data_IF_739835545135
#
_entry.id   IF_739835545135
#
_cell.length_a   1.000
_cell.length_b   1.000
_cell.length_c   1.000
_cell.angle_alpha   90.00
_cell.angle_beta   90.00
_cell.angle_gamma   90.00
#
_symmetry.space_group_name_H-M   'P 1'
#
loop_
_entity.id
_entity.type
_entity.pdbx_description
1 polymer ?
#
# COMPACT_ATOMS: atom_id res chain seq x y z
N UNK A 1 12.38 9.80 10.76
CA UNK A 1 11.49 9.44 11.26
C UNK A 1 10.58 8.51 10.87
N UNK A 2 11.04 6.93 11.18
CA UNK A 2 10.21 5.45 11.09
C UNK A 2 8.91 6.15 10.78
N UNK A 3 7.95 5.70 9.72
CA UNK A 3 6.81 5.93 9.83
C UNK A 3 6.75 4.25 10.39
N UNK A 4 5.42 4.36 11.61
CA UNK A 4 5.25 2.93 12.00
C UNK A 4 3.48 2.74 11.72
N UNK A 5 3.69 1.08 11.27
CA UNK A 5 2.27 1.08 10.96
C UNK A 5 2.01 -0.10 12.36
N UNK A 6 0.47 0.12 12.59
CA UNK A 6 0.15 -0.52 13.47
C UNK A 6 -1.63 -0.50 13.09
N UNK A 7 -2.11 -1.20 13.92
CA UNK A 7 -3.57 -2.08 13.55
C UNK A 7 -4.79 -0.68 13.64
N UNK A 8 -4.10 0.10 14.13
CA UNK A 8 -4.97 1.72 14.01
C UNK A 8 -5.10 1.95 12.67
N UNK A 9 -3.81 1.60 11.51
CA UNK A 9 -3.72 1.87 10.19
C UNK A 9 -4.71 1.13 9.78
N UNK A 10 -5.21 0.07 9.86
CA UNK A 10 -6.32 -0.56 9.28
C UNK A 10 -8.01 -0.25 8.31
N UNK A 11 -7.64 -0.37 7.36
CA UNK A 11 -8.90 0.78 7.22
C UNK A 11 -8.64 2.13 6.39
N UNK A 12 -7.05 2.43 6.73
CA UNK A 12 -6.58 3.87 5.79
C UNK A 12 -6.42 3.65 4.65
N UNK A 13 -6.79 4.21 4.02
CA UNK A 13 -6.29 5.05 1.89
C UNK A 13 -4.89 4.74 2.26
N UNK A 14 -4.65 3.73 1.12
CA UNK A 14 -3.35 3.44 0.99
C UNK A 14 -2.90 4.87 -0.40
N UNK A 15 -1.75 5.66 -0.31
CA UNK A 15 -1.77 6.64 -1.42
C UNK A 15 0.25 6.63 -1.92
N UNK A 16 -0.02 6.73 -3.11
CA UNK A 16 1.58 7.01 -3.72
C UNK A 16 1.48 8.25 -3.26
N UNK A 17 3.18 9.05 -3.34
CA UNK A 17 3.90 10.11 -3.66
C UNK A 17 3.56 10.84 -4.29
N UNK A 18 2.57 10.47 -5.20
CA UNK A 18 1.96 11.68 -6.14
C UNK A 18 0.75 11.88 -5.55
N UNK A 19 -0.22 11.33 -4.32
CA UNK A 19 -1.41 11.21 -4.10
C UNK A 19 -2.39 10.40 -4.81
N UNK A 20 -1.83 9.24 -5.30
CA UNK A 20 -2.69 8.55 -6.18
C UNK A 20 -2.90 7.21 -5.48
N UNK A 21 -4.40 7.25 -4.77
CA UNK A 21 -4.82 6.31 -4.53
C UNK A 21 -4.96 5.08 -4.95
N UNK A 22 -3.98 3.87 -3.97
CA UNK A 22 -3.54 2.52 -4.51
C UNK A 22 -4.36 1.51 -4.02
N UNK A 23 -5.45 1.77 -2.92
CA UNK A 23 -6.04 0.91 -2.38
C UNK A 23 -6.17 0.98 -0.57
N UNK A 24 -6.82 0.14 0.56
CA UNK A 24 -7.05 0.06 1.62
C UNK A 24 -6.65 -0.80 2.49
N UNK A 25 -5.41 -0.10 3.77
CA UNK A 25 -4.94 -1.36 4.69
C UNK A 25 -6.30 -2.62 5.34
N UNK A 26 -6.01 -3.65 4.56
CA UNK A 26 -6.78 -4.84 4.83
C UNK A 26 -6.83 -5.36 6.67
N UNK A 27 -5.01 -5.55 6.22
CA UNK A 27 -4.80 -6.02 7.95
C UNK A 27 -3.33 -5.59 7.89
N UNK A 28 -2.93 -5.32 9.46
CA UNK A 28 -1.46 -4.83 9.49
C UNK A 28 -1.28 -6.18 10.65
N UNK A 29 -0.09 -6.76 10.38
CA UNK A 29 0.78 -7.80 11.26
C UNK A 29 2.08 -7.30 11.81
N UNK A 30 2.08 -6.69 13.09
CA UNK A 30 3.08 -6.25 13.54
C UNK A 30 4.23 -4.73 12.97
N UNK A 31 4.91 -5.37 11.73
CA UNK A 31 5.46 -4.29 11.30
C UNK A 31 5.14 -4.20 9.32
N UNK A 32 4.04 -4.85 9.45
CA UNK A 32 4.26 -5.57 8.25
C UNK A 32 2.04 -4.87 7.73
N UNK A 33 1.82 -4.21 6.84
CA UNK A 33 0.34 -3.97 6.55
C UNK A 33 0.14 -4.65 5.23
N UNK A 34 -1.22 -5.31 5.05
CA UNK A 34 -1.58 -5.73 3.81
C UNK A 34 -2.50 -5.12 3.29
N UNK A 35 -2.55 -4.59 1.99
CA UNK A 35 -3.11 -3.55 1.51
C UNK A 35 -4.23 -4.26 -0.29
N UNK A 36 -5.39 -4.13 0.18
CA UNK A 36 -6.31 -4.36 -0.78
C UNK A 36 -6.54 -3.20 -1.75
N UNK A 37 -5.67 -3.51 -2.93
CA UNK A 37 -5.17 -2.90 -4.40
C UNK A 37 -7.06 -2.34 -4.72
N UNK A 38 -7.26 -1.05 -5.17
CA UNK A 38 -8.04 -1.09 -5.02
C UNK A 38 -8.05 -1.60 -7.38
N UNK A 39 -9.38 -1.99 -7.71
CA UNK A 39 -9.33 -2.59 -9.22
C UNK A 39 -8.72 -1.53 -9.73
N UNK A 40 -8.93 -0.22 -9.88
CA UNK A 40 -8.81 0.79 -10.60
C UNK A 40 -7.31 1.62 -10.64
N UNK A 41 -6.38 0.84 -9.50
CA UNK A 41 -5.55 0.73 -9.83
C UNK A 41 -4.20 -0.17 -10.05
N UNK A 42 -4.92 -1.85 -9.94
CA UNK A 42 -4.18 -2.94 -10.16
C UNK A 42 -4.38 -2.63 -11.67
N UNK A 43 -5.57 -2.41 -12.53
CA UNK A 43 -5.31 -2.23 -14.37
C UNK A 43 -4.50 -1.20 -14.36
N UNK A 44 -4.20 -0.26 -14.13
CA UNK A 44 -2.77 0.73 -14.44
C UNK A 44 -1.43 0.13 -14.17
N UNK A 45 -1.31 -0.50 -12.94
CA UNK A 45 -0.08 -0.77 -13.15
C UNK A 45 0.56 -1.99 -13.26
N UNK A 46 -0.80 -2.90 -13.67
CA UNK A 46 -1.05 -4.44 -14.21
C UNK A 46 -0.61 -3.89 -15.67
N UNK A 47 -0.73 -2.68 -16.36
CA UNK A 47 -0.11 -2.74 -17.82
C UNK A 47 1.00 -1.80 -18.16
N UNK A 48 2.35 -1.58 -16.86
CA UNK A 48 2.81 -0.93 -16.83
C UNK A 48 4.51 -1.45 -16.55
N UNK A 49 3.93 -2.20 -15.14
CA UNK A 49 4.75 -3.25 -14.92
C UNK A 49 4.21 -4.94 -14.89
N UNK A 50 5.37 -5.55 -15.74
CA UNK A 50 5.02 -7.04 -15.65
C UNK A 50 4.57 -7.73 -14.63
N UNK A 51 3.70 -7.60 -13.67
CA UNK A 51 2.93 -7.87 -12.38
C UNK A 51 2.80 -9.45 -12.63
N UNK A 52 3.52 -10.43 -13.17
CA UNK A 52 3.39 -12.07 -13.21
C UNK A 52 3.94 -12.55 -11.72
N UNK A 53 2.83 -11.97 -10.91
CA UNK A 53 2.63 -12.60 -9.38
C UNK A 53 1.68 -13.41 -9.36
N UNK A 54 1.76 -14.64 -9.24
CA UNK A 54 0.52 -15.46 -9.21
C UNK A 54 -0.22 -15.03 -8.06
N UNK A 55 -1.78 -14.71 -8.16
CA UNK A 55 -2.75 -15.43 -7.24
C UNK A 55 -2.59 -15.00 -6.07
N UNK A 56 -2.14 -13.44 -5.15
CA UNK A 56 -2.54 -12.76 -4.25
C UNK A 56 -3.01 -11.53 -4.06
N UNK A 57 -4.29 -11.12 -3.54
CA UNK A 57 -5.40 -10.21 -3.76
C UNK A 57 -4.91 -9.05 -3.04
N UNK A 58 -3.86 -9.17 -2.22
CA UNK A 58 -3.46 -7.91 -0.91
C UNK A 58 -1.62 -7.77 -1.36
N UNK A 59 -1.54 -6.42 -1.35
CA UNK A 59 -0.02 -6.03 -1.33
C UNK A 59 0.85 -6.02 -0.23
N UNK A 60 1.62 -6.51 0.60
CA UNK A 60 2.31 -6.11 2.06
C UNK A 60 2.78 -5.28 1.93
N UNK A 61 2.77 -3.78 2.65
CA UNK A 61 3.64 -3.12 2.96
C UNK A 61 4.10 -3.41 3.94
N UNK A 62 5.70 -2.29 4.16
CA UNK A 62 6.13 -2.59 5.65
C UNK A 62 6.66 -1.29 5.63
N UNK A 63 7.37 -0.41 6.85
CA UNK A 63 7.49 0.37 7.42
C UNK A 63 8.92 0.89 6.84
N UNK A 64 9.73 0.24 6.18
CA UNK A 64 11.12 0.96 4.76
C UNK A 64 10.01 1.32 3.51
N UNK A 65 9.17 0.74 3.21
CA UNK A 65 7.73 1.35 2.02
C UNK A 65 7.49 2.89 2.21
N UNK A 66 7.37 2.70 3.53
CA UNK A 66 6.38 4.24 3.95
C UNK A 66 7.02 5.24 3.75
N UNK A 67 6.51 5.93 3.27
CA UNK A 67 7.33 7.69 3.02
C UNK A 67 6.68 8.50 4.63
N UNK A 68 5.43 8.20 4.92
CA UNK A 68 4.95 8.82 5.76
C UNK A 68 3.41 8.32 6.19
N UNK A 69 2.87 7.84 7.61
CA UNK A 69 1.07 7.45 7.85
C UNK A 69 1.15 8.82 8.58
N UNK A 70 -0.05 9.41 7.67
CA UNK A 70 -1.13 10.80 8.58
C UNK A 70 -2.50 10.21 8.60
N UNK A 71 -3.04 10.99 8.29
CA UNK A 71 -4.65 10.75 8.19
C UNK A 71 -4.75 9.27 6.53
N UNK A 72 -3.51 9.05 5.89
CA UNK A 72 -3.70 8.23 5.06
C UNK A 72 -2.09 7.63 4.85
N UNK A 73 -1.94 6.44 4.49
CA UNK A 73 -0.67 5.63 4.16
C UNK A 73 0.26 5.89 3.04
N UNK A 74 1.35 7.13 3.22
CA UNK A 74 1.89 7.27 1.81
C UNK A 74 2.92 6.35 1.52
N UNK A 75 2.80 5.53 0.47
CA UNK A 75 4.34 5.12 0.32
C UNK A 75 4.83 5.77 -0.28
N UNK A 76 6.55 5.45 -0.03
CA UNK A 76 7.51 5.56 -1.05
C UNK A 76 8.11 4.53 -1.99
N UNK A 77 7.14 4.96 -3.06
CA UNK A 77 6.68 4.46 -4.36
C UNK A 77 7.60 5.51 -5.46
N UNK A 78 8.63 4.68 -6.09
CA UNK A 78 9.39 4.79 -7.32
C UNK A 78 8.97 3.88 -7.93
N UNK A 79 6.87 3.78 -8.56
CA UNK A 79 6.21 2.66 -8.64
C UNK A 79 6.26 2.68 -10.07
#
# INVERSE_FOLDING_TARGET
>A
MTASLTDDDVGKTVVDVEGKELGIVATVDGSRAAVDPDPSVAEQVLASVGWEGEDDEDYVVTEDMLQRVDNEVILRGEL
#
